data_IF_462312380953
#
_entry.id   IF_462312380953
#
_cell.length_a   1.000
_cell.length_b   1.000
_cell.length_c   1.000
_cell.angle_alpha   90.00
_cell.angle_beta   90.00
_cell.angle_gamma   90.00
#
_symmetry.space_group_name_H-M   'P 1'
#
loop_
_entity.id
_entity.type
_entity.pdbx_description
1 polymer ?
#
# COMPACT_ATOMS: atom_id res chain seq x y z
N UNK A 1 -22.40 -18.27 -0.82
CA UNK A 1 -22.03 -18.24 0.24
C UNK A 1 -20.60 -18.11 0.70
N UNK A 2 -19.70 -17.13 0.94
CA UNK A 2 -18.89 -16.92 0.99
C UNK A 2 -18.38 -17.87 3.05
N UNK A 3 -17.68 -18.79 2.48
CA UNK A 3 -17.37 -19.60 4.28
C UNK A 3 -15.92 -18.87 4.65
N UNK A 4 -16.65 -17.71 6.09
CA UNK A 4 -15.43 -16.77 6.79
C UNK A 4 -14.91 -17.73 7.25
N UNK A 5 -13.75 -18.13 7.00
CA UNK A 5 -12.39 -18.75 7.71
C UNK A 5 -11.88 -18.01 8.45
N UNK A 6 -11.79 -17.87 9.84
CA UNK A 6 -11.20 -17.06 10.78
C UNK A 6 -10.05 -16.88 10.19
N UNK A 7 -9.58 -15.83 9.44
CA UNK A 7 -7.94 -15.52 9.82
C UNK A 7 -7.09 -16.14 10.76
N UNK A 8 -6.03 -16.86 10.26
CA UNK A 8 -5.26 -17.61 11.44
C UNK A 8 -4.35 -16.32 12.05
N UNK A 9 -3.78 -16.67 12.99
CA UNK A 9 -2.77 -16.01 13.71
C UNK A 9 -1.07 -15.83 12.98
N UNK A 10 -1.48 -16.78 12.10
CA UNK A 10 -0.27 -16.28 11.00
C UNK A 10 -0.22 -15.77 10.03
N UNK A 11 -1.63 -15.74 9.42
CA UNK A 11 -1.89 -15.17 8.23
C UNK A 11 -2.21 -13.43 8.75
N UNK A 12 -2.39 -13.28 10.16
CA UNK A 12 -2.11 -12.06 10.36
C UNK A 12 -0.92 -11.20 10.59
N UNK A 13 0.10 -12.08 10.85
CA UNK A 13 1.48 -11.83 10.90
C UNK A 13 2.23 -11.74 9.73
N UNK A 14 1.36 -12.36 8.64
CA UNK A 14 1.50 -12.23 7.06
C UNK A 14 1.30 -11.18 6.67
N UNK A 15 0.43 -10.71 6.82
CA UNK A 15 -0.47 -9.29 6.41
C UNK A 15 0.43 -8.51 7.06
N UNK A 16 0.65 -8.56 8.14
CA UNK A 16 1.48 -7.00 9.06
C UNK A 16 3.13 -7.06 8.13
N UNK A 17 3.58 -8.37 7.99
CA UNK A 17 4.67 -8.12 6.95
C UNK A 17 4.31 -7.50 4.89
N UNK A 18 3.85 -8.04 4.99
CA UNK A 18 2.79 -7.44 3.91
C UNK A 18 2.61 -5.80 3.61
N UNK A 19 2.05 -5.32 4.45
CA UNK A 19 1.50 -3.76 5.13
C UNK A 19 2.92 -3.31 5.29
N UNK A 20 3.87 -3.71 6.17
CA UNK A 20 5.02 -2.83 6.04
C UNK A 20 5.92 -2.79 5.10
N UNK A 21 5.81 -3.92 4.61
CA UNK A 21 7.03 -3.72 2.65
C UNK A 21 6.03 -2.46 1.96
N UNK A 22 4.57 -2.72 1.61
CA UNK A 22 3.87 -1.81 0.83
C UNK A 22 4.19 -0.39 1.32
N UNK A 23 3.82 0.21 3.16
CA UNK A 23 4.51 1.54 3.44
C UNK A 23 5.56 1.72 2.67
N UNK A 24 6.59 0.65 3.53
CA UNK A 24 7.69 1.26 2.98
C UNK A 24 8.31 1.50 1.39
N UNK A 25 8.01 0.94 0.41
CA UNK A 25 7.68 0.91 -0.84
C UNK A 25 6.98 2.48 -1.32
N UNK A 26 5.83 2.58 -0.96
CA UNK A 26 5.14 3.77 -0.88
C UNK A 26 5.59 5.38 -0.38
N UNK A 27 6.34 5.00 0.79
CA UNK A 27 7.52 6.22 1.21
C UNK A 27 8.73 6.28 0.90
N UNK A 28 9.18 4.92 0.13
CA UNK A 28 11.06 5.04 -0.46
C UNK A 28 10.77 5.34 -1.79
N UNK A 29 9.65 5.31 -2.87
CA UNK A 29 9.26 6.07 -3.97
C UNK A 29 9.63 7.66 -4.23
N UNK A 30 9.47 8.56 -3.08
CA UNK A 30 9.05 9.96 -2.98
C UNK A 30 11.13 10.09 -2.48
N UNK A 31 11.96 9.49 -1.85
CA UNK A 31 12.96 9.56 -1.24
C UNK A 31 14.09 9.37 -2.52
N UNK A 32 13.70 8.18 -2.87
CA UNK A 32 14.55 7.78 -4.25
C UNK A 32 14.61 8.73 -5.39
N UNK A 33 13.26 9.26 -5.72
CA UNK A 33 12.97 10.28 -6.29
C UNK A 33 14.02 11.41 -6.55
N UNK A 34 14.00 11.84 -5.09
CA UNK A 34 14.63 13.21 -4.24
C UNK A 34 16.11 12.84 -3.78
N UNK A 35 16.75 11.61 -3.46
CA UNK A 35 18.17 11.73 -3.06
C UNK A 35 18.98 10.70 -3.87
N UNK A 36 18.57 9.66 -5.07
CA UNK A 36 19.16 8.65 -5.76
C UNK A 36 18.79 9.00 -7.09
N UNK A 37 17.85 9.24 -7.45
CA UNK A 37 17.62 9.62 -8.77
C UNK A 37 18.19 10.73 -9.51
N UNK A 38 18.86 10.66 -10.75
CA UNK A 38 19.49 11.70 -11.32
C UNK A 38 18.37 12.76 -11.66
N UNK A 39 18.61 14.28 -11.11
CA UNK A 39 17.50 15.20 -11.44
C UNK A 39 18.42 16.16 -11.91
N UNK A 40 17.95 16.32 -12.93
CA UNK A 40 18.94 17.38 -14.41
C UNK A 40 18.15 18.43 -14.02
N UNK A 41 16.73 18.29 -13.69
CA UNK A 41 16.17 19.69 -13.55
C UNK A 41 16.02 20.62 -12.61
N UNK A 42 16.24 20.12 -11.22
CA UNK A 42 16.83 20.36 -9.76
C UNK A 42 15.49 20.17 -9.29
N UNK A 43 14.35 19.73 -9.79
CA UNK A 43 13.04 19.90 -9.11
C UNK A 43 12.87 18.66 -8.24
N UNK A 44 12.12 19.14 -6.82
CA UNK A 44 11.62 18.26 -6.23
C UNK A 44 10.61 17.69 -6.54
N UNK A 45 10.53 16.29 -5.64
CA UNK A 45 9.24 15.25 -6.09
C UNK A 45 8.40 15.46 -4.79
N UNK A 46 7.02 15.96 -4.75
CA UNK A 46 6.34 15.18 -4.12
C UNK A 46 5.40 14.44 -3.91
N UNK A 47 4.20 14.38 -2.91
CA UNK A 47 3.18 12.99 -2.71
C UNK A 47 2.29 13.02 -1.79
N UNK A 48 1.03 12.55 -1.35
CA UNK A 48 0.54 12.24 -0.32
C UNK A 48 0.76 11.21 0.60
N UNK A 49 1.81 11.17 1.10
CA UNK A 49 1.89 10.23 2.16
C UNK A 49 1.12 9.82 3.16
N UNK A 50 0.48 10.61 3.50
CA UNK A 50 -0.64 10.74 4.61
C UNK A 50 -1.76 9.55 4.14
N UNK A 51 -1.90 10.12 2.77
CA UNK A 51 -3.41 9.29 2.53
C UNK A 51 -2.54 7.97 2.27
N UNK A 52 -1.64 7.55 1.52
CA UNK A 52 -1.02 6.09 1.59
C UNK A 52 -1.22 5.73 2.99
N UNK A 53 -0.02 6.21 3.78
CA UNK A 53 -0.18 4.99 4.83
C UNK A 53 -1.63 5.41 5.84
N UNK A 54 -2.57 6.08 5.32
CA UNK A 54 -3.56 5.88 6.22
C UNK A 54 -4.65 4.29 5.58
N UNK A 55 -4.25 3.78 4.17
CA UNK A 55 -5.08 3.55 3.74
C UNK A 55 -4.87 1.91 3.33
N UNK A 56 -3.38 2.00 4.05
CA UNK A 56 -2.60 0.80 3.91
C UNK A 56 -2.94 -0.79 4.74
N UNK A 57 -3.08 -0.73 5.65
CA UNK A 57 -3.95 -1.65 6.14
C UNK A 57 -5.09 -2.19 5.91
N UNK A 58 -6.17 -1.49 5.27
CA UNK A 58 -7.12 -1.54 4.78
C UNK A 58 -6.98 -2.11 2.89
N UNK A 59 -6.10 -1.90 2.53
CA UNK A 59 -5.65 -1.99 1.19
C UNK A 59 -5.07 -4.24 1.38
N UNK A 60 -4.40 -3.90 1.93
CA UNK A 60 -3.66 -5.05 2.76
C UNK A 60 -4.63 -6.39 3.27
N UNK A 61 -5.58 -5.97 3.81
CA UNK A 61 -6.82 -6.67 4.16
C UNK A 61 -7.57 -6.85 2.85
N UNK A 62 -7.83 -6.53 1.72
CA UNK A 62 -8.61 -6.30 1.28
C UNK A 62 -8.58 -7.27 -0.18
N UNK A 63 -7.05 -6.66 -0.70
CA UNK A 63 -6.20 -7.54 -1.58
C UNK A 63 -6.00 -8.84 -1.73
N UNK A 64 -5.09 -9.21 -0.14
CA UNK A 64 -4.39 -10.09 0.22
C UNK A 64 -5.24 -11.32 1.06
N UNK A 65 -6.82 -10.90 1.37
CA UNK A 65 -7.60 -11.85 2.28
C UNK A 65 -8.93 -11.91 2.24
N UNK A 66 -9.32 -10.73 1.27
CA UNK A 66 -10.93 -10.46 1.20
C UNK A 66 -11.37 -11.02 -0.05
N UNK A 67 -11.29 -9.91 -0.76
CA UNK A 67 -11.17 -9.86 -2.19
C UNK A 67 -11.17 -10.87 -2.98
N UNK A 68 -12.54 -10.95 -3.86
CA UNK A 68 -12.50 -12.13 -5.09
C UNK A 68 -12.63 -11.56 -6.50
N UNK A 69 -12.13 -12.31 -7.40
CA UNK A 69 -12.34 -11.55 -8.76
C UNK A 69 -13.08 -10.68 -8.95
N UNK A 70 -14.06 -11.06 -8.77
CA UNK A 70 -15.71 -10.36 -8.98
C UNK A 70 -15.92 -8.84 -8.34
N UNK A 71 -14.90 -8.50 -7.15
CA UNK A 71 -14.69 -7.47 -6.18
C UNK A 71 -14.57 -5.96 -7.51
N UNK A 72 -14.55 -4.97 -6.81
CA UNK A 72 -14.39 -3.78 -7.32
C UNK A 72 -14.01 -2.59 -6.24
N UNK A 73 -12.82 -2.35 -6.33
CA UNK A 73 -12.47 -1.44 -5.60
C UNK A 73 -12.01 -0.23 -5.65
N UNK A 74 -12.72 1.09 -5.43
CA UNK A 74 -12.45 2.47 -5.79
C UNK A 74 -11.57 3.33 -4.70
N UNK A 75 -10.15 3.73 -4.83
CA UNK A 75 -9.29 4.17 -4.04
C UNK A 75 -9.38 6.16 -4.25
N UNK A 76 -8.76 6.28 -2.97
CA UNK A 76 -8.55 7.96 -3.39
C UNK A 76 -7.23 7.88 -3.98
N UNK A 77 -7.95 9.38 -5.19
CA UNK A 77 -6.61 9.18 -6.28
C UNK A 77 -5.09 9.60 -5.86
N UNK A 78 -5.15 9.90 -4.11
CA UNK A 78 -4.00 10.34 -3.76
C UNK A 78 -3.20 9.70 -3.13
N UNK A 79 -3.84 8.29 -2.82
CA UNK A 79 -3.24 7.57 -2.50
C UNK A 79 -2.35 6.15 -3.40
N UNK A 80 -2.28 6.61 -4.48
CA UNK A 80 -2.07 5.83 -5.56
C UNK A 80 -0.50 4.99 -5.25
N UNK A 81 0.34 5.23 -4.83
CA UNK A 81 1.71 4.47 -4.17
C UNK A 81 1.29 3.42 -3.57
N UNK A 82 0.04 3.28 -2.66
CA UNK A 82 -0.66 2.10 -2.47
C UNK A 82 -1.70 0.85 -3.21
#
# INVERSE_FOLDING_TARGET
MTNFVKTAAEDLKLLEKIQDRVLWISTRMIDFANRERENSDGLKVGGHQASSASMVSIMTALYFNYLDREDRVSVKPHAAPV
#
